data_IF_992921559980
#
_entry.id   IF_992921559980
#
_cell.length_a   1.000
_cell.length_b   1.000
_cell.length_c   1.000
_cell.angle_alpha   90.00
_cell.angle_beta   90.00
_cell.angle_gamma   90.00
#
_symmetry.space_group_name_H-M   'P 1'
#
loop_
_entity.id
_entity.type
_entity.pdbx_description
1 polymer ?
#
# COMPACT_ATOMS: atom_id res chain seq x y z
N UNK A 1 -19.50 -34.90 53.40
CA UNK A 1 -18.19 -34.52 53.66
C UNK A 1 -17.03 -34.94 52.19
N UNK A 2 -17.32 -34.61 51.23
CA UNK A 2 -16.40 -34.49 50.50
C UNK A 2 -14.62 -34.64 50.51
N UNK A 3 -14.48 -35.72 50.09
CA UNK A 3 -12.94 -35.74 50.28
C UNK A 3 -12.16 -34.87 49.65
N UNK A 4 -10.70 -34.33 50.36
CA UNK A 4 -9.89 -33.39 49.90
C UNK A 4 -9.43 -33.33 48.27
N UNK A 5 -9.33 -34.78 48.13
CA UNK A 5 -8.90 -35.15 46.44
C UNK A 5 -10.22 -35.12 45.45
N UNK A 6 -11.48 -35.35 45.86
CA UNK A 6 -12.83 -34.99 45.21
C UNK A 6 -12.95 -33.37 44.73
N UNK A 7 -12.59 -32.41 45.76
CA UNK A 7 -12.40 -31.11 45.74
C UNK A 7 -11.63 -30.89 44.26
N UNK A 8 -9.98 -31.43 44.84
CA UNK A 8 -8.90 -31.00 43.73
C UNK A 8 -9.12 -31.58 42.10
N UNK A 9 -9.84 -32.82 42.30
CA UNK A 9 -10.01 -33.29 40.75
C UNK A 9 -11.26 -32.60 40.08
N UNK A 10 -12.31 -32.19 40.83
CA UNK A 10 -13.29 -30.77 39.97
C UNK A 10 -12.76 -29.56 39.98
N UNK A 11 -11.89 -29.13 40.96
CA UNK A 11 -11.16 -27.96 40.52
C UNK A 11 -10.32 -27.88 39.33
N UNK A 12 -9.73 -29.29 38.65
CA UNK A 12 -9.05 -29.44 37.63
C UNK A 12 -9.93 -29.39 36.60
N UNK A 13 -11.08 -30.49 36.52
CA UNK A 13 -12.60 -30.19 35.86
C UNK A 13 -12.87 -29.11 35.35
N UNK A 14 -12.74 -27.94 36.03
CA UNK A 14 -13.56 -26.44 35.95
C UNK A 14 -12.03 -25.89 34.88
N UNK A 15 -11.24 -26.34 34.49
CA UNK A 15 -10.34 -25.50 33.92
C UNK A 15 -10.86 -25.07 32.34
N UNK A 16 -10.50 -24.19 31.94
CA UNK A 16 -10.58 -23.99 30.34
C UNK A 16 -9.66 -24.76 29.66
N UNK A 17 -9.75 -25.03 28.51
CA UNK A 17 -8.64 -25.81 27.76
C UNK A 17 -8.01 -24.46 26.73
N UNK A 18 -6.64 -24.25 26.92
CA UNK A 18 -6.07 -23.33 26.17
C UNK A 18 -6.06 -23.46 24.77
N UNK A 19 -6.51 -22.46 24.29
CA UNK A 19 -7.65 -22.22 22.67
C UNK A 19 -6.19 -22.81 21.51
N UNK A 20 -4.78 -22.43 22.11
CA UNK A 20 -3.75 -22.83 21.30
C UNK A 20 -3.09 -24.22 21.41
N UNK A 21 -2.89 -24.55 22.45
CA UNK A 21 -2.18 -26.21 22.46
C UNK A 21 -3.40 -27.35 23.27
N UNK A 22 -4.52 -26.57 23.93
CA UNK A 22 -5.50 -27.62 24.27
C UNK A 22 -5.08 -27.89 26.01
N UNK A 23 -3.84 -27.74 26.42
CA UNK A 23 -3.66 -28.15 28.19
C UNK A 23 -4.73 -27.19 28.78
N UNK A 24 -4.48 -27.66 30.32
CA UNK A 24 -5.63 -27.07 31.29
C UNK A 24 -4.35 -25.82 31.74
N UNK A 25 -5.76 -25.07 31.17
CA UNK A 25 -5.40 -23.43 32.10
C UNK A 25 -4.82 -23.01 33.90
N UNK A 26 -3.91 -23.53 34.00
CA UNK A 26 -3.58 -23.75 35.64
C UNK A 26 -3.19 -22.26 35.79
N UNK A 27 -3.03 -21.50 35.60
CA UNK A 27 -3.07 -19.68 35.35
C UNK A 27 -2.93 -18.54 34.39
N UNK A 28 -2.67 -17.16 34.71
CA UNK A 28 -3.20 -16.33 33.65
C UNK A 28 -2.37 -16.44 32.59
N UNK A 29 -1.32 -17.49 32.46
CA UNK A 29 -0.74 -18.15 31.54
C UNK A 29 -0.60 -19.03 31.26
N UNK A 30 -0.75 -19.78 30.01
CA UNK A 30 -0.89 -21.31 29.46
C UNK A 30 0.68 -21.75 29.52
N UNK A 31 1.01 -22.49 30.69
CA UNK A 31 2.49 -22.94 31.23
C UNK A 31 3.24 -23.54 30.32
N UNK A 32 2.38 -24.73 28.97
CA UNK A 32 3.03 -25.24 28.01
C UNK A 32 3.30 -24.14 26.98
N UNK A 33 2.59 -23.19 26.37
CA UNK A 33 2.49 -22.72 25.19
C UNK A 33 2.94 -21.14 25.55
N UNK A 34 2.86 -20.82 26.49
CA UNK A 34 2.55 -19.24 27.15
C UNK A 34 1.96 -18.20 26.45
N UNK A 35 0.70 -18.56 26.05
CA UNK A 35 -0.56 -18.21 25.75
C UNK A 35 -1.31 -17.49 27.13
N UNK A 36 -1.79 -16.26 26.81
CA UNK A 36 -2.33 -15.69 28.15
C UNK A 36 -3.52 -15.57 27.90
N UNK A 37 -4.52 -15.99 28.96
CA UNK A 37 -5.85 -16.51 28.96
C UNK A 37 -6.64 -15.78 28.78
N UNK A 38 -6.84 -14.09 29.49
CA UNK A 38 -7.12 -12.85 28.71
C UNK A 38 -6.36 -12.20 27.53
N UNK A 39 -7.32 -12.07 26.65
CA UNK A 39 -6.88 -11.24 25.11
C UNK A 39 -7.04 -9.74 25.45
N UNK A 40 -5.50 -9.19 26.41
CA UNK A 40 -4.83 -8.12 26.34
C UNK A 40 -4.87 -7.48 25.01
N UNK A 41 -5.36 -6.18 24.74
CA UNK A 41 -5.18 -6.05 23.81
C UNK A 41 -3.81 -4.49 24.07
N UNK A 42 -2.51 -5.04 24.24
CA UNK A 42 -1.39 -4.07 24.31
C UNK A 42 -1.75 -2.65 23.80
N UNK A 43 -1.23 -2.25 24.54
CA UNK A 43 -1.21 -0.32 24.14
C UNK A 43 -0.16 -0.62 23.02
N UNK A 44 -0.28 0.44 22.33
CA UNK A 44 0.48 0.74 21.14
C UNK A 44 2.27 1.03 21.23
N UNK A 45 2.47 1.26 22.63
CA UNK A 45 4.29 0.98 22.52
C UNK A 45 4.81 0.28 22.84
N UNK A 46 3.74 -0.90 23.56
CA UNK A 46 4.13 -2.47 23.80
C UNK A 46 4.70 -3.37 22.89
N UNK A 47 3.68 -2.56 21.62
CA UNK A 47 3.75 -3.38 20.08
C UNK A 47 5.04 -2.45 19.45
N UNK A 48 5.51 -1.45 19.50
CA UNK A 48 6.62 -0.88 19.23
C UNK A 48 7.76 -1.76 19.43
N UNK A 49 8.20 -1.67 20.82
CA UNK A 49 8.91 -2.61 21.29
C UNK A 49 9.22 -4.67 21.09
N UNK A 50 7.89 -5.05 21.06
CA UNK A 50 7.89 -5.77 20.47
C UNK A 50 8.24 -6.28 19.04
N UNK A 51 7.96 -5.45 18.51
CA UNK A 51 8.45 -4.79 16.96
C UNK A 51 9.86 -5.37 16.41
N UNK A 52 10.67 -3.80 17.56
CA UNK A 52 12.25 -3.78 17.11
C UNK A 52 12.48 -5.24 17.72
N UNK A 53 12.20 -6.12 18.26
CA UNK A 53 12.80 -7.09 19.09
C UNK A 53 12.49 -8.17 18.06
N UNK A 54 11.30 -8.46 17.19
CA UNK A 54 11.06 -9.45 16.59
C UNK A 54 11.90 -9.23 15.14
N UNK A 55 12.05 -8.05 14.32
CA UNK A 55 12.47 -7.34 13.47
C UNK A 55 14.29 -7.78 13.56
N UNK A 56 15.20 -7.63 15.02
CA UNK A 56 15.85 -7.63 15.06
C UNK A 56 16.28 -9.38 15.40
N UNK A 57 15.45 -10.05 15.62
CA UNK A 57 15.17 -11.71 16.31
C UNK A 57 14.43 -11.95 15.62
N UNK A 58 15.05 -12.78 14.19
CA UNK A 58 14.57 -13.36 12.68
C UNK A 58 13.86 -14.40 13.39
N UNK A 59 12.67 -14.52 14.08
CA UNK A 59 12.01 -15.74 15.27
C UNK A 59 11.93 -17.16 13.74
N UNK A 60 11.51 -17.94 14.12
CA UNK A 60 11.56 -19.68 13.78
C UNK A 60 10.02 -19.25 13.65
N UNK A 61 9.56 -18.60 14.41
CA UNK A 61 8.09 -18.49 14.43
C UNK A 61 7.27 -17.39 13.01
N UNK A 62 8.34 -16.40 12.66
CA UNK A 62 7.83 -16.04 11.05
C UNK A 62 8.43 -16.70 10.04
N UNK A 63 8.94 -17.37 10.08
CA UNK A 63 9.13 -18.84 8.76
C UNK A 63 8.56 -19.25 9.01
N UNK A 64 7.85 -20.17 10.21
CA UNK A 64 6.82 -20.71 10.67
C UNK A 64 4.74 -20.12 9.94
N UNK A 65 5.02 -18.93 9.64
CA UNK A 65 3.72 -17.93 9.36
C UNK A 65 3.68 -18.20 7.86
N UNK A 66 4.86 -17.78 7.14
CA UNK A 66 5.22 -17.41 6.26
C UNK A 66 4.70 -18.18 4.89
N UNK A 67 4.77 -19.65 5.07
CA UNK A 67 4.32 -20.68 4.50
C UNK A 67 2.83 -21.12 4.21
N UNK A 68 2.17 -20.89 5.92
CA UNK A 68 0.80 -20.84 5.56
C UNK A 68 -0.33 -19.75 5.14
N UNK A 69 0.70 -18.49 5.27
CA UNK A 69 0.33 -16.88 4.81
C UNK A 69 0.39 -17.09 3.26
N UNK A 70 1.69 -17.97 2.51
CA UNK A 70 1.72 -17.57 0.69
C UNK A 70 0.42 -18.79 0.24
N UNK A 71 0.27 -20.06 0.80
CA UNK A 71 -0.03 -20.86 0.68
C UNK A 71 -1.57 -21.33 0.42
N UNK A 72 -2.27 -21.34 1.99
CA UNK A 72 -3.40 -21.09 2.49
C UNK A 72 -4.44 -19.86 2.95
N UNK A 73 -4.65 -19.60 1.23
CA UNK A 73 -5.65 -18.03 1.77
C UNK A 73 -6.89 -18.31 2.99
N UNK A 74 -6.39 -17.61 3.47
CA UNK A 74 -7.25 -17.09 4.77
C UNK A 74 -7.47 -18.32 5.85
N UNK A 75 -6.76 -18.98 6.34
CA UNK A 75 -6.21 -19.63 7.40
C UNK A 75 -5.74 -18.86 8.63
N UNK A 76 -4.75 -18.02 8.60
CA UNK A 76 -4.19 -17.19 10.14
C UNK A 76 -5.24 -16.61 10.42
N UNK A 77 -6.06 -16.02 9.63
CA UNK A 77 -7.35 -15.49 10.04
C UNK A 77 -8.17 -15.91 11.14
N UNK A 78 -8.49 -16.91 10.08
CA UNK A 78 -9.64 -17.75 10.79
C UNK A 78 -8.92 -18.83 12.30
N UNK A 79 -7.69 -19.24 12.42
CA UNK A 79 -6.90 -19.70 13.61
C UNK A 79 -6.79 -18.51 14.78
N UNK A 80 -6.23 -17.39 13.56
CA UNK A 80 -6.65 -16.20 15.11
C UNK A 80 -8.25 -15.57 15.66
N UNK A 81 -8.95 -16.04 14.79
CA UNK A 81 -10.12 -15.90 15.39
C UNK A 81 -10.89 -17.33 15.97
N UNK A 82 -10.44 -18.43 16.19
CA UNK A 82 -10.10 -19.43 16.80
C UNK A 82 -9.49 -19.61 18.34
N UNK A 83 -8.77 -18.06 18.51
CA UNK A 83 -8.02 -17.94 19.90
C UNK A 83 -6.85 -18.22 19.76
N UNK A 84 -6.25 -19.51 18.81
CA UNK A 84 -4.54 -19.99 18.49
C UNK A 84 -3.71 -18.41 17.93
N UNK A 85 -3.25 -17.62 19.05
CA UNK A 85 -2.94 -16.58 19.03
C UNK A 85 -1.16 -16.89 19.05
N UNK A 86 -0.85 -17.60 19.84
CA UNK A 86 0.61 -17.24 19.85
C UNK A 86 1.75 -18.45 19.71
N UNK A 87 0.85 -19.47 17.95
CA UNK A 87 1.68 -20.29 17.18
C UNK A 87 2.01 -19.77 16.41
N UNK A 88 1.26 -18.51 15.86
CA UNK A 88 1.71 -17.69 14.50
C UNK A 88 1.95 -16.13 15.41
N UNK A 89 2.96 -15.50 14.14
CA UNK A 89 3.37 -13.94 14.94
C UNK A 89 1.91 -13.61 14.79
N UNK A 90 1.86 -12.33 15.68
CA UNK A 90 0.22 -11.29 15.19
C UNK A 90 -0.15 -10.75 14.21
N UNK A 91 -1.04 -10.26 14.02
CA UNK A 91 -1.39 -9.67 12.42
C UNK A 91 -0.68 -8.00 11.85
N UNK A 92 -0.14 -7.59 13.04
CA UNK A 92 0.02 -6.19 13.12
C UNK A 92 1.57 -6.48 13.23
N UNK A 93 2.13 -7.14 13.59
CA UNK A 93 3.90 -7.67 13.87
C UNK A 93 4.48 -8.16 12.26
N UNK A 94 3.31 -9.27 11.90
CA UNK A 94 3.86 -9.68 10.50
C UNK A 94 3.34 -8.28 9.79
N UNK A 95 2.34 -7.64 9.47
CA UNK A 95 2.09 -6.64 8.75
C UNK A 95 3.45 -5.63 8.33
N UNK A 96 3.72 -5.35 9.52
CA UNK A 96 4.95 -4.43 9.62
C UNK A 96 6.20 -4.86 9.19
N UNK A 97 6.58 -6.16 9.67
CA UNK A 97 7.70 -6.86 9.67
C UNK A 97 7.47 -6.56 7.50
N UNK A 98 6.92 -7.43 7.16
CA UNK A 98 6.86 -7.48 5.90
C UNK A 98 6.18 -6.36 5.11
N UNK A 99 6.06 -5.76 5.78
CA UNK A 99 6.06 -4.15 4.75
C UNK A 99 7.66 -3.40 4.73
N UNK A 100 8.29 -3.26 5.94
CA UNK A 100 9.30 -2.49 6.34
C UNK A 100 10.52 -3.58 5.13
N UNK A 101 10.28 -4.97 5.00
CA UNK A 101 11.16 -6.28 4.26
C UNK A 101 11.25 -5.79 2.88
N UNK A 102 9.80 -5.64 2.43
CA UNK A 102 9.18 -5.85 0.81
C UNK A 102 9.82 -4.26 0.51
N UNK A 103 9.40 -2.92 1.30
CA UNK A 103 10.05 -2.06 0.34
C UNK A 103 11.37 -2.05 0.67
N UNK A 104 11.94 -1.74 1.56
CA UNK A 104 13.59 -2.33 1.85
C UNK A 104 13.88 -2.81 0.56
N UNK A 105 13.64 -3.99 0.10
CA UNK A 105 13.89 -4.70 -0.82
C UNK A 105 13.83 -4.09 -2.34
N UNK A 106 12.39 -3.29 -2.81
CA UNK A 106 12.19 -2.43 -3.83
C UNK A 106 12.99 -1.13 -3.37
N UNK A 107 13.54 -0.77 -2.34
CA UNK A 107 14.27 0.28 -2.74
C UNK A 107 16.01 0.25 -2.53
N UNK A 108 16.24 -1.22 -2.30
CA UNK A 108 17.58 -1.83 -3.00
C UNK A 108 17.45 -2.08 -4.58
N UNK A 109 16.25 -2.40 -4.76
CA UNK A 109 16.64 -2.78 -6.45
C UNK A 109 16.32 -2.02 -7.29
N UNK A 110 15.34 -1.44 -6.92
CA UNK A 110 15.78 -0.25 -7.78
C UNK A 110 16.30 0.98 -7.69
N UNK A 111 17.40 1.20 -7.48
CA UNK A 111 18.26 2.87 -7.50
C UNK A 111 17.71 3.03 -8.27
N UNK A 112 17.09 4.57 -7.71
CA UNK A 112 16.71 5.82 -9.34
C UNK A 112 18.47 5.66 -9.92
N UNK A 113 18.62 5.20 -10.86
CA UNK A 113 19.57 5.36 -12.03
C UNK A 113 19.48 6.43 -12.74
N UNK A 114 19.80 7.62 -13.18
CA UNK A 114 19.64 8.91 -13.65
C UNK A 114 19.67 7.76 -15.05
N UNK A 115 18.42 8.79 -15.87
CA UNK A 115 17.88 8.02 -17.04
C UNK A 115 18.84 7.41 -18.20
N UNK A 116 18.73 5.80 -18.14
CA UNK A 116 18.84 5.93 -19.41
C UNK A 116 17.85 3.96 -19.42
N UNK A 117 17.92 3.36 -18.45
CA UNK A 117 17.72 1.84 -19.19
C UNK A 117 16.68 1.25 -17.56
N UNK A 118 15.53 1.53 -17.66
CA UNK A 118 14.15 0.49 -16.96
C UNK A 118 13.52 -0.04 -17.74
N UNK A 119 14.10 -1.52 -18.12
CA UNK A 119 13.20 -2.51 -19.00
C UNK A 119 12.12 -2.60 -18.68
N UNK A 120 10.87 -1.42 -17.78
CA UNK A 120 9.78 -1.52 -17.87
C UNK A 120 8.56 -0.66 -18.88
N UNK A 121 8.89 -1.81 -20.35
CA UNK A 121 8.41 -1.23 -21.62
C UNK A 121 7.07 -2.04 -21.49
N UNK A 122 5.92 -0.98 -20.89
CA UNK A 122 4.13 -0.24 -21.51
C UNK A 122 4.18 -0.32 -22.83
N UNK A 123 3.79 -1.28 -23.44
CA UNK A 123 3.80 -1.86 -24.40
C UNK A 123 2.36 -0.93 -24.79
N UNK A 124 1.73 0.21 -24.86
CA UNK A 124 0.65 1.04 -25.53
C UNK A 124 0.32 0.70 -26.48
N UNK A 125 -0.70 -0.31 -26.66
CA UNK A 125 -0.63 -1.07 -27.90
C UNK A 125 -1.05 0.14 -28.83
N UNK A 126 -0.52 0.63 -29.66
CA UNK A 126 -1.21 1.01 -31.38
C UNK A 126 -1.69 0.67 -31.74
N UNK A 127 -3.35 0.92 -31.61
CA UNK A 127 -4.58 0.78 -32.22
C UNK A 127 -4.67 0.75 -33.38
N UNK A 128 -3.77 1.29 -34.33
CA UNK A 128 -3.88 1.73 -36.03
C UNK A 128 -5.77 1.85 -35.88
N UNK A 129 -5.66 2.93 -35.75
CA UNK A 129 -7.07 3.64 -36.06
C UNK A 129 -6.87 3.76 -37.62
N UNK A 130 -8.53 3.63 -38.20
CA UNK A 130 -8.52 4.13 -39.94
C UNK A 130 -8.04 5.18 -40.15
N UNK A 131 -7.51 5.48 -41.51
CA UNK A 131 -6.89 6.24 -42.22
C UNK A 131 -7.78 7.43 -42.55
N UNK A 132 -8.90 7.32 -42.33
CA UNK A 132 -9.84 8.37 -42.87
C UNK A 132 -10.48 9.54 -41.85
N UNK A 133 -9.84 8.96 -40.31
CA UNK A 133 -10.42 10.03 -39.68
C UNK A 133 -9.31 11.03 -39.33
N UNK A 134 -8.22 10.62 -39.82
CA UNK A 134 -6.42 11.52 -39.93
C UNK A 134 -6.64 12.62 -40.42
N UNK A 135 -7.42 13.18 -41.58
CA UNK A 135 -6.96 14.28 -42.55
C UNK A 135 -8.21 15.11 -42.02
N UNK A 136 -9.12 15.05 -41.41
CA UNK A 136 -10.11 16.01 -40.79
C UNK A 136 -9.69 16.37 -39.61
N UNK A 137 -8.59 16.19 -38.78
CA UNK A 137 -7.91 16.05 -37.15
C UNK A 137 -6.58 16.68 -37.54
N UNK A 138 -5.95 16.58 -38.71
CA UNK A 138 -4.73 17.68 -39.31
C UNK A 138 -5.23 18.90 -40.03
N UNK A 139 -6.19 18.42 -40.93
CA UNK A 139 -6.86 20.46 -40.46
C UNK A 139 -7.27 21.11 -39.81
N UNK A 140 -8.17 20.51 -38.67
CA UNK A 140 -8.86 21.45 -37.68
C UNK A 140 -7.45 21.69 -37.08
N UNK A 141 -6.22 20.90 -36.85
CA UNK A 141 -5.54 21.17 -35.55
C UNK A 141 -4.35 22.47 -36.73
N UNK A 142 -4.22 22.10 -38.21
CA UNK A 142 -3.47 23.00 -38.77
C UNK A 142 -4.19 24.28 -38.71
N UNK A 143 -5.47 24.52 -38.74
CA UNK A 143 -6.30 26.10 -38.89
C UNK A 143 -5.97 26.53 -37.69
N UNK A 144 -6.18 25.94 -36.29
CA UNK A 144 -5.78 26.33 -35.05
C UNK A 144 -4.46 26.64 -34.85
N UNK A 145 -3.26 26.33 -35.38
CA UNK A 145 -2.10 26.67 -35.43
C UNK A 145 -1.83 27.61 -35.67
N UNK A 146 -2.56 28.13 -37.38
CA UNK A 146 -2.31 29.54 -37.82
C UNK A 146 -3.00 30.21 -37.60
N UNK A 147 -3.76 30.30 -36.46
CA UNK A 147 -4.55 31.06 -35.54
C UNK A 147 -3.72 31.71 -34.31
N UNK A 148 -2.96 30.45 -34.12
CA UNK A 148 -1.55 30.72 -32.87
C UNK A 148 -0.83 31.46 -33.09
N UNK A 149 -0.18 31.31 -34.73
CA UNK A 149 0.79 32.07 -35.26
C UNK A 149 0.80 33.24 -35.32
N UNK A 150 -0.29 33.58 -35.64
CA UNK A 150 -1.31 35.10 -35.89
C UNK A 150 -0.92 35.87 -34.63
N UNK A 151 -0.79 35.42 -33.17
CA UNK A 151 -1.10 36.14 -31.82
C UNK A 151 0.51 36.44 -31.93
N UNK A 152 0.80 37.41 -31.81
CA UNK A 152 2.71 37.37 -31.24
C UNK A 152 2.31 37.04 -29.56
N UNK A 153 3.78 36.13 -29.88
CA UNK A 153 4.02 35.56 -28.51
C UNK A 153 4.10 37.16 -27.71
N UNK A 154 2.90 36.80 -26.41
CA UNK A 154 3.50 37.66 -24.82
C UNK A 154 4.92 37.40 -24.97
N UNK A 155 5.76 38.41 -24.97
CA UNK A 155 7.40 38.17 -25.04
C UNK A 155 7.56 38.26 -22.99
N UNK A 156 7.45 37.20 -22.67
CA UNK A 156 7.12 37.02 -21.25
C UNK A 156 9.08 37.23 -20.88
N UNK A 157 9.80 38.31 -20.41
CA UNK A 157 11.22 38.43 -20.08
C UNK A 157 11.72 37.20 -19.76
N UNK A 158 12.61 36.54 -20.16
CA UNK A 158 13.68 35.59 -20.54
C UNK A 158 14.42 34.80 -18.53
N UNK A 159 13.85 35.98 -17.99
CA UNK A 159 14.32 36.26 -16.66
C UNK A 159 12.68 35.50 -15.76
N UNK A 160 11.85 35.46 -16.63
CA UNK A 160 10.97 35.20 -15.73
C UNK A 160 10.08 33.25 -16.09
N UNK A 161 11.07 32.97 -16.80
CA UNK A 161 11.47 31.63 -17.29
C UNK A 161 12.42 30.91 -16.33
N UNK A 162 12.98 31.59 -15.62
CA UNK A 162 13.98 30.90 -14.66
C UNK A 162 13.59 30.38 -13.11
N UNK A 163 13.53 29.10 -13.05
CA UNK A 163 13.09 28.78 -11.76
C UNK A 163 14.24 29.15 -10.86
N UNK A 164 13.57 29.77 -9.65
CA UNK A 164 14.15 30.52 -8.77
C UNK A 164 13.11 30.37 -7.07
N UNK A 165 14.15 30.71 -5.93
CA UNK A 165 13.29 30.39 -4.72
C UNK A 165 12.10 31.61 -4.54
N UNK A 166 12.15 32.62 -5.47
CA UNK A 166 11.41 33.89 -5.51
C UNK A 166 10.46 33.95 -6.82
N UNK A 167 10.27 33.16 -7.86
CA UNK A 167 9.59 33.08 -8.82
C UNK A 167 9.66 31.24 -9.20
N UNK A 168 8.68 30.47 -8.20
CA UNK A 168 8.42 28.65 -8.35
C UNK A 168 7.96 28.47 -9.19
N UNK A 169 6.75 29.22 -9.86
CA UNK A 169 6.39 28.67 -11.30
C UNK A 169 6.51 29.46 -12.71
N UNK A 170 7.57 29.14 -13.21
CA UNK A 170 7.84 29.54 -14.55
C UNK A 170 6.83 28.58 -15.80
N UNK A 171 6.65 27.56 -15.03
CA UNK A 171 5.35 26.70 -16.15
C UNK A 171 4.57 27.45 -16.43
N UNK A 172 3.80 28.30 -15.59
CA UNK A 172 2.54 29.32 -15.62
C UNK A 172 1.31 28.31 -15.27
N UNK A 173 1.59 27.70 -14.26
CA UNK A 173 0.71 26.53 -13.71
C UNK A 173 -0.36 27.44 -13.10
N UNK A 174 -1.76 27.07 -13.67
CA UNK A 174 -3.18 28.11 -13.20
C UNK A 174 -3.49 26.80 -12.46
N UNK A 175 -4.30 26.93 -11.15
CA UNK A 175 -5.22 26.55 -10.19
C UNK A 175 -6.41 26.38 -10.62
N UNK A 176 -6.88 27.71 -10.22
CA UNK A 176 -8.29 28.40 -10.04
C UNK A 176 -8.59 29.53 -10.79
N UNK A 177 -7.75 29.89 -12.12
CA UNK A 177 -8.10 31.32 -12.98
C UNK A 177 -7.13 31.07 -14.13
N UNK A 178 -7.50 31.54 -15.63
CA UNK A 178 -6.70 32.17 -16.36
C UNK A 178 -5.33 32.38 -15.84
N UNK A 179 -4.61 33.45 -14.92
CA UNK A 179 -3.82 33.58 -14.77
C UNK A 179 -3.07 32.67 -13.55
N UNK A 180 -1.69 32.80 -14.03
CA UNK A 180 -0.67 31.62 -13.02
C UNK A 180 -0.24 32.06 -11.99
N UNK A 181 -0.72 30.68 -10.85
CA UNK A 181 -0.09 31.31 -9.72
C UNK A 181 1.38 32.08 -9.26
N UNK A 182 0.95 33.07 -8.41
CA UNK A 182 2.27 33.79 -8.34
C UNK A 182 2.35 33.97 -6.21
N UNK A 183 3.21 33.69 -5.95
CA UNK A 183 2.91 33.70 -4.23
C UNK A 183 2.88 35.51 -3.99
N UNK A 184 3.03 36.61 -4.59
CA UNK A 184 2.87 37.64 -4.23
C UNK A 184 1.84 38.44 -5.19
N UNK A 185 1.50 37.99 -6.31
CA UNK A 185 0.40 38.62 -7.26
C UNK A 185 -0.81 37.66 -6.94
N UNK A 186 -0.89 36.37 -6.89
CA UNK A 186 -2.16 35.66 -7.23
C UNK A 186 -2.08 34.58 -6.22
N UNK A 187 -1.99 34.65 -4.39
CA UNK A 187 -1.91 34.04 -3.42
C UNK A 187 -2.85 33.40 -3.45
N UNK A 188 -2.49 31.95 -3.05
CA UNK A 188 -4.25 31.06 -2.43
C UNK A 188 -4.60 31.68 -1.29
N UNK A 189 -5.78 32.08 -0.86
CA UNK A 189 -6.88 32.63 0.45
C UNK A 189 -7.63 31.82 0.99
N UNK A 190 -7.51 30.99 2.03
CA UNK A 190 -8.43 30.38 2.70
C UNK A 190 -8.90 30.87 3.95
N UNK A 191 -10.68 31.47 3.55
CA UNK A 191 -10.61 32.15 4.72
C UNK A 191 -10.72 31.84 6.53
N UNK A 192 -10.89 30.72 6.32
CA UNK A 192 -10.60 30.28 7.99
C UNK A 192 -9.16 29.83 7.98
N UNK A 193 -8.02 29.84 7.78
CA UNK A 193 -6.46 29.56 7.66
C UNK A 193 -5.83 30.43 8.61
N UNK A 194 -6.40 32.05 9.01
CA UNK A 194 -5.96 33.20 9.12
C UNK A 194 -4.69 33.38 8.27
N UNK A 195 -4.32 34.67 8.71
CA UNK A 195 -2.74 35.06 8.09
C UNK A 195 -1.50 34.53 7.58
N UNK A 196 -1.44 33.66 9.15
CA UNK A 196 -0.03 33.16 8.92
C UNK A 196 -0.11 31.86 8.39
N UNK A 197 -1.64 31.27 8.49
CA UNK A 197 -1.66 30.04 7.91
C UNK A 197 -1.54 30.10 6.09
N UNK A 198 -2.36 30.75 5.83
CA UNK A 198 -2.54 31.62 4.34
C UNK A 198 -1.02 31.65 3.92
N UNK A 199 0.19 32.16 4.80
CA UNK A 199 1.65 32.28 4.45
C UNK A 199 2.19 30.96 4.17
N UNK A 200 2.01 30.11 5.32
CA UNK A 200 2.24 29.06 5.19
C UNK A 200 2.03 28.36 3.89
N UNK A 201 0.72 27.73 3.67
CA UNK A 201 0.25 27.46 2.58
C UNK A 201 0.55 27.65 1.03
N UNK A 202 0.80 29.18 1.03
CA UNK A 202 1.37 29.72 -0.62
C UNK A 202 2.85 29.45 0.02
N UNK A 203 4.16 29.66 0.65
CA UNK A 203 4.91 28.57 0.63
C UNK A 203 4.60 27.40 0.62
N UNK A 204 4.10 26.49 0.88
CA UNK A 204 4.10 25.11 -0.06
C UNK A 204 3.39 24.90 -0.82
N UNK A 205 2.65 25.64 -1.99
CA UNK A 205 2.27 25.63 -3.01
C UNK A 205 3.59 25.95 -4.06
N UNK A 206 4.18 27.11 -3.39
CA UNK A 206 5.17 27.34 -4.58
C UNK A 206 6.78 26.09 -4.48
N UNK A 207 6.75 25.63 -3.35
CA UNK A 207 7.86 24.45 -3.07
C UNK A 207 7.33 23.11 -3.83
N UNK A 208 5.96 22.72 -3.94
CA UNK A 208 5.04 21.54 -4.98
C UNK A 208 6.00 22.16 -5.74
N UNK A 209 5.22 23.26 -6.53
CA UNK A 209 5.38 23.55 -8.50
C UNK A 209 6.58 23.80 -8.70
N UNK A 210 7.45 24.58 -8.11
CA UNK A 210 9.26 23.56 -8.01
C UNK A 210 9.16 22.29 -8.20
N UNK A 211 8.98 21.29 -7.51
CA UNK A 211 9.98 20.51 -6.79
C UNK A 211 8.71 19.62 -7.97
N UNK A 212 7.59 19.80 -8.26
CA UNK A 212 6.67 19.42 -9.29
C UNK A 212 7.61 19.07 -10.67
N UNK A 213 7.84 20.31 -11.06
CA UNK A 213 8.21 20.60 -12.47
C UNK A 213 9.71 19.73 -13.00
N UNK A 214 10.49 20.50 -11.69
CA UNK A 214 12.22 19.31 -11.71
C UNK A 214 11.68 17.93 -11.77
N UNK A 215 10.79 17.43 -11.17
CA UNK A 215 10.22 16.00 -10.72
C UNK A 215 10.22 15.70 -12.25
N UNK A 216 9.40 16.60 -13.37
CA UNK A 216 9.35 16.19 -14.86
C UNK A 216 10.28 15.72 -15.56
N UNK A 217 11.13 16.38 -15.09
CA UNK A 217 12.68 15.96 -16.02
C UNK A 217 13.26 15.08 -15.16
N UNK A 218 13.11 14.56 -14.48
CA UNK A 218 13.82 13.10 -13.64
C UNK A 218 12.59 12.45 -13.18
N UNK A 219 11.70 11.46 -14.82
CA UNK A 219 11.21 10.48 -14.17
C UNK A 219 11.30 9.57 -13.39
N UNK A 220 12.46 9.02 -13.38
CA UNK A 220 13.06 8.20 -12.22
C UNK A 220 13.17 8.73 -10.67
N UNK A 221 13.35 10.04 -10.39
CA UNK A 221 13.23 10.63 -9.28
C UNK A 221 12.06 10.24 -8.76
N UNK A 222 11.02 10.89 -9.48
CA UNK A 222 9.73 10.73 -9.48
C UNK A 222 9.50 9.41 -9.00
N UNK A 223 8.98 8.28 -9.55
CA UNK A 223 8.87 7.18 -9.57
C UNK A 223 9.40 6.26 -7.85
N UNK A 224 10.46 7.18 -7.64
CA UNK A 224 11.46 6.47 -6.17
C UNK A 224 10.71 7.32 -5.03
N UNK A 225 9.97 9.19 -5.25
CA UNK A 225 9.47 9.51 -4.50
C UNK A 225 8.11 8.92 -4.16
N UNK A 226 7.33 8.20 -4.95
CA UNK A 226 6.31 7.47 -5.01
C UNK A 226 6.59 5.68 -3.74
N UNK A 227 7.61 5.46 -4.39
CA UNK A 227 8.01 4.32 -3.37
C UNK A 227 8.12 4.77 -2.10
N UNK A 228 9.10 5.63 -1.46
CA UNK A 228 9.49 6.31 -0.46
C UNK A 228 8.33 6.24 0.57
N UNK A 229 7.43 6.79 -0.42
CA UNK A 229 5.87 6.92 0.48
C UNK A 229 4.62 6.19 0.71
N UNK A 230 5.04 4.67 -0.14
CA UNK A 230 3.93 3.86 -0.47
C UNK A 230 3.73 3.27 1.12
N UNK A 231 5.24 2.52 1.87
CA UNK A 231 4.79 2.16 2.98
C UNK A 231 3.95 2.75 4.22
N UNK A 232 3.80 4.33 4.31
CA UNK A 232 3.21 5.43 5.14
C UNK A 232 1.75 5.19 4.65
N UNK A 233 1.86 4.90 3.05
CA UNK A 233 0.10 5.44 2.51
C UNK A 233 -0.39 3.92 3.02
N UNK A 234 0.36 2.66 2.99
CA UNK A 234 -0.70 1.21 3.15
C UNK A 234 -0.84 1.28 5.03
N UNK A 235 0.00 1.98 5.33
CA UNK A 235 -0.54 2.07 6.71
C UNK A 235 -1.51 2.87 6.80
N UNK A 236 -1.49 3.72 6.70
CA UNK A 236 -2.76 4.67 7.05
C UNK A 236 -4.19 4.39 6.36
N UNK A 237 -4.10 3.55 4.99
CA UNK A 237 -5.32 2.75 4.29
C UNK A 237 -5.48 1.53 5.38
N UNK A 238 -5.20 0.88 6.48
CA UNK A 238 -5.35 0.00 7.49
C UNK A 238 -6.83 0.33 7.73
N UNK A 239 -7.04 1.02 8.86
CA UNK A 239 -8.47 1.22 9.13
C UNK A 239 -9.52 1.86 8.15
N UNK A 240 -9.09 2.61 7.57
CA UNK A 240 -10.13 2.59 5.92
C UNK A 240 -10.91 1.64 4.90
N UNK A 241 -9.56 0.45 4.79
CA UNK A 241 -9.54 -0.33 4.45
C UNK A 241 -10.96 -1.83 5.46
N UNK A 242 -10.52 -1.30 6.41
CA UNK A 242 -11.00 -2.53 7.64
C UNK A 242 -12.44 -2.08 7.78
N UNK A 243 -13.09 -0.34 7.50
CA UNK A 243 -13.90 0.11 7.19
C UNK A 243 -14.97 -0.22 6.36
N UNK A 244 -14.15 -0.13 5.19
CA UNK A 244 -14.58 -0.72 4.26
C UNK A 244 -15.12 -2.16 4.26
N UNK A 245 -14.08 -2.92 4.30
CA UNK A 245 -14.46 -4.30 4.54
C UNK A 245 -15.82 -4.50 5.41
N UNK A 246 -15.78 -3.60 6.56
CA UNK A 246 -17.01 -4.00 7.37
C UNK A 246 -18.31 -3.43 6.94
N UNK A 247 -18.30 -2.29 5.85
CA UNK A 247 -19.17 -1.86 5.12
C UNK A 247 -20.09 -2.68 4.38
N UNK A 248 -19.15 -3.09 3.12
CA UNK A 248 -19.75 -4.36 2.49
C UNK A 248 -20.14 -5.60 2.82
N UNK A 249 -19.60 -6.23 4.42
CA UNK A 249 -19.57 -6.91 5.30
C UNK A 249 -20.97 -7.14 6.23
N UNK A 250 -21.58 -6.07 6.30
CA UNK A 250 -22.27 -5.66 7.40
C UNK A 250 -23.34 -6.46 7.87
N UNK A 251 -24.12 -7.44 6.92
CA UNK A 251 -24.96 -8.44 7.02
C UNK A 251 -24.42 -9.44 8.12
N UNK A 252 -23.01 -9.68 8.30
CA UNK A 252 -22.19 -10.74 8.38
C UNK A 252 -22.02 -10.70 10.31
N UNK A 253 -22.67 -9.62 10.73
CA UNK A 253 -22.22 -9.38 12.39
C UNK A 253 -20.61 -9.57 13.34
N UNK A 254 -19.83 -9.62 11.94
CA UNK A 254 -18.43 -9.51 12.83
C UNK A 254 -18.06 -8.49 13.28
N UNK A 255 -17.23 -8.41 14.15
CA UNK A 255 -16.68 -7.12 14.99
C UNK A 255 -15.68 -6.37 14.31
N UNK A 256 -15.44 -4.76 14.19
CA UNK A 256 -14.92 -4.63 13.42
C UNK A 256 -13.41 -5.21 13.59
N UNK A 257 -12.77 -5.34 14.83
CA UNK A 257 -11.74 -5.75 14.90
C UNK A 257 -11.48 -7.16 14.06
N UNK A 258 -11.98 -8.04 13.97
CA UNK A 258 -12.20 -9.07 13.17
C UNK A 258 -11.77 -8.77 11.36
N UNK A 259 -12.48 -7.71 10.94
CA UNK A 259 -12.11 -6.97 9.85
C UNK A 259 -10.93 -6.30 9.72
N UNK A 260 -10.14 -5.92 10.86
CA UNK A 260 -9.19 -5.15 11.16
C UNK A 260 -7.93 -6.64 11.17
N UNK A 261 -7.71 -7.42 11.21
CA UNK A 261 -7.05 -8.91 11.06
C UNK A 261 -7.13 -9.12 10.06
N UNK A 262 -8.61 -9.56 9.16
CA UNK A 262 -8.63 -9.79 7.66
C UNK A 262 -7.39 -8.73 6.77
N UNK A 263 -7.81 -7.16 7.52
CA UNK A 263 -6.80 -6.67 6.22
C UNK A 263 -5.45 -6.36 6.87
N UNK A 264 -5.24 -7.15 7.79
CA UNK A 264 -3.61 -7.10 8.36
C UNK A 264 -2.84 -7.93 7.53
N UNK A 265 -3.76 -9.36 7.63
CA UNK A 265 -3.30 -10.39 6.51
C UNK A 265 -3.34 -10.62 5.15
N UNK A 266 -4.31 -9.87 4.77
CA UNK A 266 -3.96 -9.47 3.40
C UNK A 266 -3.03 -8.72 2.92
N UNK A 267 -2.47 -7.53 3.52
CA UNK A 267 -1.40 -6.51 3.01
C UNK A 267 -0.41 -7.26 3.36
N UNK A 268 -0.27 -8.05 4.81
CA UNK A 268 0.96 -8.77 4.87
C UNK A 268 1.33 -10.02 3.56
N UNK A 269 0.11 -10.41 3.48
CA UNK A 269 0.40 -11.77 1.65
C UNK A 269 0.76 -10.55 0.68
N UNK A 270 0.29 -9.41 0.58
CA UNK A 270 1.05 -8.31 -0.56
C UNK A 270 1.86 -7.95 -0.39
N UNK A 271 2.14 -7.46 0.95
CA UNK A 271 3.91 -7.62 0.60
C UNK A 271 4.79 -8.55 0.98
N UNK A 272 4.25 -9.36 1.26
CA UNK A 272 5.53 -10.52 0.94
C UNK A 272 5.08 -11.11 -0.30
N UNK A 273 4.48 -10.78 -1.42
CA UNK A 273 3.80 -11.30 -2.82
C UNK A 273 4.89 -10.13 -3.50
N UNK A 274 4.84 -9.03 -2.70
CA UNK A 274 5.87 -8.14 -3.65
C UNK A 274 7.53 -8.43 -3.81
N UNK A 275 7.49 -8.88 -1.82
CA UNK A 275 8.87 -8.63 -2.38
C UNK A 275 9.40 -10.18 -2.82
N UNK A 276 8.46 -11.29 -3.24
CA UNK A 276 9.04 -12.53 -4.07
C UNK A 276 8.95 -11.97 -5.15
N UNK A 277 7.97 -11.06 -5.90
CA UNK A 277 7.96 -11.08 -7.24
C UNK A 277 9.61 -10.09 -7.56
N UNK A 278 10.21 -9.45 -6.34
CA UNK A 278 11.12 -8.41 -6.57
C UNK A 278 12.31 -9.50 -6.76
N UNK A 279 12.14 -10.14 -5.96
CA UNK A 279 13.07 -11.58 -5.69
C UNK A 279 13.49 -12.06 -7.00
N UNK A 280 12.85 -12.81 -7.48
CA UNK A 280 12.58 -13.30 -8.73
C UNK A 280 12.72 -12.90 -9.97
N UNK A 281 12.66 -11.28 -10.06
CA UNK A 281 13.11 -10.61 -11.04
C UNK A 281 14.56 -10.09 -10.99
N UNK A 282 15.05 -10.51 -9.57
CA UNK A 282 16.71 -10.12 -9.32
C UNK A 282 17.44 -11.71 -9.90
N UNK A 283 16.84 -12.53 -9.57
CA UNK A 283 17.38 -13.70 -9.91
C UNK A 283 17.45 -13.91 -12.01
N UNK A 284 16.48 -13.36 -12.31
CA UNK A 284 16.67 -13.16 -13.84
C UNK A 284 17.77 -12.44 -14.41
N UNK A 285 18.02 -11.40 -13.27
CA UNK A 285 19.20 -10.76 -14.02
C UNK A 285 20.34 -10.80 -13.54
N UNK A 286 20.86 -12.22 -12.54
CA UNK A 286 22.26 -12.06 -11.79
C UNK A 286 22.44 -13.72 -12.89
N UNK A 287 21.50 -14.05 -13.40
CA UNK A 287 21.80 -15.23 -14.01
C UNK A 287 22.00 -15.44 -15.90
N UNK A 288 22.32 -14.43 -16.32
CA UNK A 288 22.45 -13.46 -17.14
C UNK A 288 23.49 -14.05 -18.66
N UNK A 289 23.24 -15.43 -18.71
CA UNK A 289 24.26 -15.98 -19.61
C UNK A 289 22.97 -17.41 -20.12
N UNK A 290 22.23 -18.10 -19.37
CA UNK A 290 21.06 -18.64 -19.98
C UNK A 290 19.75 -18.09 -20.74
N UNK A 291 19.83 -18.63 -21.80
CA UNK A 291 18.39 -18.10 -22.29
C UNK A 291 16.80 -18.76 -21.75
N UNK A 292 17.06 -19.51 -21.44
CA UNK A 292 15.58 -20.27 -20.88
C UNK A 292 15.27 -19.41 -18.97
N UNK A 293 16.10 -18.99 -18.58
CA UNK A 293 15.78 -18.68 -17.35
C UNK A 293 14.69 -17.20 -17.68
N UNK A 294 15.13 -16.35 -18.15
CA UNK A 294 14.31 -15.11 -18.08
C UNK A 294 12.98 -15.52 -18.46
N UNK A 295 12.71 -16.21 -18.94
CA UNK A 295 11.25 -16.90 -20.03
C UNK A 295 10.41 -17.44 -18.97
N UNK A 296 11.29 -19.11 -18.18
CA UNK A 296 10.63 -19.27 -16.28
C UNK A 296 10.70 -18.62 -15.78
N UNK A 297 10.88 -17.52 -15.50
CA UNK A 297 10.94 -15.97 -14.45
C UNK A 297 9.64 -15.65 -14.85
N UNK A 298 9.53 -14.94 -16.03
CA UNK A 298 8.59 -14.72 -16.44
C UNK A 298 6.95 -15.24 -16.57
N UNK A 299 7.42 -16.43 -16.31
CA UNK A 299 6.24 -17.88 -15.64
C UNK A 299 5.92 -17.94 -14.86
N UNK A 300 6.87 -17.78 -13.83
CA UNK A 300 6.61 -17.73 -12.59
C UNK A 300 6.15 -16.44 -12.25
N UNK A 301 6.74 -15.10 -12.62
CA UNK A 301 6.21 -13.79 -12.47
C UNK A 301 4.45 -13.51 -12.57
N UNK A 302 4.05 -14.50 -13.24
CA UNK A 302 2.77 -14.52 -14.30
C UNK A 302 1.86 -15.17 -13.56
N UNK A 303 2.34 -16.51 -12.98
CA UNK A 303 1.61 -17.17 -12.18
C UNK A 303 1.45 -16.73 -10.80
N UNK A 304 2.56 -16.03 -10.47
CA UNK A 304 2.61 -15.35 -8.98
C UNK A 304 1.13 -13.83 -8.85
N UNK A 305 1.10 -13.17 -10.04
CA UNK A 305 0.62 -12.14 -10.29
C UNK A 305 -0.94 -12.64 -10.52
N UNK A 306 -1.34 -13.85 -11.24
CA UNK A 306 -2.85 -14.22 -11.14
C UNK A 306 -3.10 -14.75 -9.74
N UNK A 307 -1.90 -14.96 -8.99
CA UNK A 307 -2.22 -15.91 -7.77
C UNK A 307 -2.94 -14.69 -6.91
N UNK A 308 -1.96 -14.04 -6.38
CA UNK A 308 -2.56 -12.20 -5.99
C UNK A 308 -4.45 -12.42 -5.56
N UNK A 309 -4.80 -12.00 -6.92
CA UNK A 309 -6.28 -11.46 -6.84
C UNK A 309 -7.00 -13.28 -6.16
N UNK A 310 -6.81 -14.41 -7.11
CA UNK A 310 -7.22 -15.36 -6.84
C UNK A 310 -7.18 -15.81 -5.52
N UNK A 311 -6.18 -15.70 -4.68
CA UNK A 311 -6.11 -15.92 -3.03
C UNK A 311 -6.84 -15.34 -2.35
N UNK A 312 -6.49 -13.64 -2.85
CA UNK A 312 -7.66 -12.58 -2.58
C UNK A 312 -9.31 -12.87 -2.01
N UNK A 313 -9.39 -13.21 -2.85
CA UNK A 313 -10.99 -14.05 -3.47
C UNK A 313 -11.08 -14.99 -2.86
N UNK A 314 -10.06 -16.01 -3.01
CA UNK A 314 -10.36 -17.50 -1.60
C UNK A 314 -10.49 -17.16 -0.31
N UNK A 315 -9.60 -16.36 0.38
CA UNK A 315 -9.56 -15.91 1.49
C UNK A 315 -10.39 -14.88 1.97
N UNK A 316 -11.64 -13.88 0.80
CA UNK A 316 -12.54 -13.35 1.26
C UNK A 316 -14.28 -14.56 1.68
N UNK A 317 -13.90 -15.90 0.35
CA UNK A 317 -14.66 -16.56 0.61
C UNK A 317 -14.78 -17.35 1.63
N UNK A 318 -13.89 -17.86 2.40
CA UNK A 318 -13.32 -18.58 3.66
C UNK A 318 -13.70 -18.23 4.94
N UNK A 319 -13.17 -16.85 4.90
CA UNK A 319 -13.80 -15.85 5.91
C UNK A 319 -15.26 -15.52 6.16
N UNK A 320 -16.03 -15.26 5.09
CA UNK A 320 -17.23 -14.50 5.32
C UNK A 320 -18.05 -15.77 4.55
N UNK A 321 -17.34 -16.49 4.02
CA UNK A 321 -19.06 -17.91 3.65
C UNK A 321 -19.74 -17.46 3.25
N UNK A 322 -19.33 -17.08 2.00
CA UNK A 322 -20.30 -16.27 0.96
C UNK A 322 -20.40 -17.20 -0.48
N UNK A 323 -21.69 -16.81 -0.88
CA UNK A 323 -21.90 -17.96 -2.35
C UNK A 323 -20.28 -17.14 -3.31
N UNK A 324 -20.66 -17.65 -4.45
CA UNK A 324 -19.29 -17.58 -5.51
C UNK A 324 -19.66 -16.30 -6.07
N UNK A 325 -20.83 -15.61 -6.68
CA UNK A 325 -20.99 -15.20 -7.49
C UNK A 325 -21.27 -13.53 -6.64
N UNK A 326 -21.90 -13.83 -5.33
CA UNK A 326 -22.03 -12.52 -4.66
C UNK A 326 -20.78 -11.86 -4.20
N UNK A 327 -19.44 -13.48 -4.12
CA UNK A 327 -17.86 -12.79 -3.18
C UNK A 327 -17.25 -12.28 -4.08
N UNK A 328 -17.39 -12.94 -5.71
CA UNK A 328 -17.06 -12.07 -7.05
C UNK A 328 -17.59 -11.13 -7.15
N UNK A 329 -18.53 -10.39 -6.98
CA UNK A 329 -19.01 -9.17 -7.00
C UNK A 329 -18.73 -7.79 -5.86
N UNK A 330 -18.41 -8.22 -4.79
CA UNK A 330 -18.16 -7.80 -3.72
C UNK A 330 -16.80 -7.50 -3.93
N UNK A 331 -15.83 -8.66 -4.14
CA UNK A 331 -14.45 -8.52 -4.48
C UNK A 331 -14.04 -7.86 -5.41
N UNK A 332 -14.78 -7.54 -6.69
CA UNK A 332 -14.46 -6.61 -7.63
C UNK A 332 -14.80 -5.19 -7.20
N UNK A 333 -16.36 -4.74 -6.53
CA UNK A 333 -16.41 -3.78 -6.05
C UNK A 333 -15.40 -3.10 -5.23
N UNK A 334 -15.24 -3.80 -3.91
CA UNK A 334 -13.71 -3.62 -3.10
C UNK A 334 -12.68 -3.50 -3.37
N UNK A 335 -12.24 -4.58 -4.32
CA UNK A 335 -11.05 -4.08 -4.92
C UNK A 335 -10.95 -2.37 -6.19
N UNK A 336 -11.99 -2.24 -6.75
CA UNK A 336 -12.02 -1.19 -7.31
C UNK A 336 -12.13 0.30 -6.42
N UNK A 337 -12.86 -0.01 -5.34
CA UNK A 337 -13.29 1.46 -4.05
C UNK A 337 -11.57 1.41 -3.36
N UNK A 338 -11.01 0.14 -3.26
CA UNK A 338 -9.21 0.32 -2.44
C UNK A 338 -8.26 0.31 -3.49
N UNK A 339 -8.57 0.63 -4.81
CA UNK A 339 -7.40 0.56 -5.45
C UNK A 339 -7.78 2.61 -5.77
N UNK A 340 -9.16 3.19 -5.49
CA UNK A 340 -9.06 4.41 -5.69
C UNK A 340 -8.50 4.90 -4.48
N UNK A 341 -9.12 4.61 -3.39
CA UNK A 341 -8.55 5.32 -2.12
C UNK A 341 -6.97 5.05 -1.93
N UNK A 342 -6.23 3.78 -2.64
CA UNK A 342 -4.94 4.00 -2.82
C UNK A 342 -4.44 5.23 -3.57
N UNK A 343 -4.83 4.97 -4.87
CA UNK A 343 -4.47 6.63 -5.45
C UNK A 343 -4.93 7.78 -5.15
N UNK A 344 -5.75 7.76 -4.37
CA UNK A 344 -5.84 9.19 -3.59
C UNK A 344 -4.72 8.96 -2.48
N UNK A 345 -4.83 8.22 -1.52
CA UNK A 345 -3.82 8.20 -0.52
C UNK A 345 -2.13 8.54 -1.16
N UNK A 346 -1.71 7.90 -2.13
CA UNK A 346 -0.91 8.30 -2.93
C UNK A 346 -0.22 9.27 -3.35
N UNK A 347 -1.36 9.96 -4.18
CA UNK A 347 -1.45 11.63 -4.28
C UNK A 347 -1.38 12.62 -2.66
N UNK A 348 -2.28 12.22 -1.80
CA UNK A 348 -1.61 12.96 -0.84
C UNK A 348 -0.63 13.27 -0.19
N UNK A 349 0.36 11.66 -0.17
CA UNK A 349 1.35 11.61 0.53
C UNK A 349 2.67 12.11 -0.22
N UNK A 350 2.37 11.95 -1.59
CA UNK A 350 3.24 12.35 -2.93
C UNK A 350 3.20 13.91 -2.57
N UNK A 351 1.71 14.45 -2.49
CA UNK A 351 1.88 16.14 -1.99
C UNK A 351 2.57 16.30 -0.86
N UNK A 352 2.14 15.97 -0.01
CA UNK A 352 3.25 16.28 1.70
C UNK A 352 4.86 15.90 1.08
N UNK A 353 5.14 14.82 0.56
CA UNK A 353 6.51 15.10 0.47
C UNK A 353 7.02 15.87 -0.12
N UNK A 354 6.49 16.47 -1.30
CA UNK A 354 6.93 17.74 -2.04
C UNK A 354 6.90 19.01 -1.84
N UNK A 355 5.54 18.81 -1.08
CA UNK A 355 5.64 20.55 0.23
C UNK A 355 7.00 20.27 0.57
N UNK A 356 7.23 19.41 1.05
CA UNK A 356 8.18 19.28 2.65
C UNK A 356 9.70 19.32 2.37
N UNK A 357 10.12 18.92 0.80
CA UNK A 357 11.41 19.05 0.25
C UNK A 357 11.48 20.38 0.27
#
# INVERSE_FOLDING_TARGET
>A
MSTPDETAVEMVRRQQPCLNCGAPLLGEFCYQCGQPKKGMIRHLPGLIADFLDSALNLDTRTLRTLGPLLTKPGFLSNEYFAGRRTRYVTPLRLYLFMSVLAFLMVSIVTPVRDGRDNGFHVSVGDRSAPAEAGLAVTDAVAERQRAREGRAPETVPEADLVVTPDNPNPGRVSIFNTTPWHPVDNPVRVAWLGETGNAWLNTKVGMLIFNSIEANKHPAKFVAAMFSVAPQTLLMILPIFALLLKLFFIFKRRLYMEHLIVALHSHSFLCLAILLLVLLNQVASWTGTWPVVPWLVGLLVFAMSCWIPLYLLIAQKRIYRQGWLMTGFKFVCIGIVYTVLLSFGMVLNLFWALASL
#
